data_IF_573080539746
#
_entry.id   IF_573080539746
#
_cell.length_a   1.000
_cell.length_b   1.000
_cell.length_c   1.000
_cell.angle_alpha   90.00
_cell.angle_beta   90.00
_cell.angle_gamma   90.00
#
_symmetry.space_group_name_H-M   'P 1'
#
loop_
_entity.id
_entity.type
_entity.pdbx_description
1 polymer ?
#
# COMPACT_ATOMS: atom_id res chain seq x y z
N UNK A 1 1.42 12.66 11.02
CA UNK A 1 0.40 13.14 9.90
C UNK A 1 -0.62 12.55 11.17
N UNK A 2 -1.47 13.28 11.92
CA UNK A 2 -2.13 12.93 12.99
C UNK A 2 -2.14 14.21 13.57
N UNK A 3 -3.59 15.44 13.77
CA UNK A 3 -4.03 16.27 14.48
C UNK A 3 -5.42 15.73 15.93
N UNK A 4 -5.16 14.89 16.76
CA UNK A 4 -6.46 14.54 17.31
C UNK A 4 -6.80 13.12 17.07
N UNK A 5 -5.65 12.17 17.17
CA UNK A 5 -5.91 10.92 17.05
C UNK A 5 -6.51 10.31 15.66
N UNK A 6 -7.29 11.15 14.77
CA UNK A 6 -7.58 11.03 13.39
C UNK A 6 -6.58 11.23 12.38
N UNK A 7 -6.18 9.74 11.65
CA UNK A 7 -5.46 9.87 10.27
C UNK A 7 -6.54 10.37 9.46
N UNK A 8 -5.95 11.53 8.19
CA UNK A 8 -6.65 11.73 6.86
C UNK A 8 -7.68 10.92 6.57
N UNK A 9 -7.37 8.88 6.77
CA UNK A 9 -9.01 8.64 6.55
C UNK A 9 -10.02 8.73 7.86
N UNK A 10 -9.45 9.09 8.74
CA UNK A 10 -10.77 9.00 9.93
C UNK A 10 -11.27 10.09 10.00
N UNK A 11 -10.66 11.25 9.43
CA UNK A 11 -11.09 12.78 9.75
C UNK A 11 -12.26 12.78 9.09
N UNK A 12 -13.50 13.54 9.39
CA UNK A 12 -14.46 13.99 8.75
C UNK A 12 -14.06 15.25 7.60
N UNK A 13 -15.31 14.83 6.67
CA UNK A 13 -15.29 16.20 5.75
C UNK A 13 -14.71 17.55 5.75
N UNK A 14 -13.89 18.29 5.76
CA UNK A 14 -13.86 19.58 6.03
C UNK A 14 -12.70 20.36 5.92
N UNK A 15 -12.21 21.42 6.19
CA UNK A 15 -11.01 22.41 6.03
C UNK A 15 -9.76 21.26 5.81
N UNK A 16 -9.45 20.64 7.49
CA UNK A 16 -8.46 19.62 7.59
C UNK A 16 -8.33 18.61 6.73
N UNK A 17 -8.72 17.99 6.32
CA UNK A 17 -9.14 16.89 5.69
C UNK A 17 -8.91 17.63 4.08
N UNK A 18 -9.55 17.98 3.81
CA UNK A 18 -9.10 19.06 1.98
C UNK A 18 -7.72 19.39 2.13
N UNK A 19 -7.47 20.15 2.89
CA UNK A 19 -5.66 20.34 2.53
C UNK A 19 -4.96 19.16 2.96
N UNK A 20 -4.56 18.63 4.32
CA UNK A 20 -4.25 16.88 4.32
C UNK A 20 -4.20 16.52 2.77
N UNK A 21 -5.80 16.43 2.49
CA UNK A 21 -5.54 15.65 0.78
C UNK A 21 -4.53 16.38 -0.38
N UNK A 22 -4.97 17.62 -0.24
CA UNK A 22 -4.47 18.65 -1.00
C UNK A 22 -3.12 18.21 -1.32
N UNK A 23 -1.94 18.48 0.12
CA UNK A 23 -0.90 18.15 0.54
C UNK A 23 -0.33 16.79 0.00
N UNK A 24 -0.88 15.61 0.40
CA UNK A 24 -0.96 14.41 -0.23
C UNK A 24 -0.96 14.31 -1.68
N UNK A 25 -2.33 15.31 -2.42
CA UNK A 25 -1.97 15.13 -4.03
C UNK A 25 -0.84 15.99 -4.77
N UNK A 26 -0.35 16.81 -4.38
CA UNK A 26 0.65 17.66 -4.77
C UNK A 26 2.07 17.07 -4.50
N UNK A 27 2.50 16.30 -3.93
CA UNK A 27 3.62 15.97 -3.05
C UNK A 27 3.72 14.62 -3.17
N UNK A 28 2.97 13.49 -2.98
CA UNK A 28 2.73 12.07 -2.73
C UNK A 28 2.27 11.38 -4.04
N UNK A 29 1.43 11.98 -4.39
CA UNK A 29 0.52 11.27 -5.30
C UNK A 29 0.50 12.34 -6.69
N UNK A 30 1.00 12.78 -6.99
CA UNK A 30 1.12 13.67 -8.12
C UNK A 30 1.77 12.84 -9.03
N UNK A 31 1.27 13.29 -10.39
CA UNK A 31 2.02 12.59 -11.86
C UNK A 31 2.93 12.20 -12.08
N UNK A 32 4.19 13.41 -12.00
CA UNK A 32 5.88 13.51 -11.93
C UNK A 32 5.71 12.16 -10.48
N UNK A 33 5.63 12.19 -9.46
CA UNK A 33 5.68 11.20 -8.48
C UNK A 33 5.39 9.59 -8.90
N UNK A 34 4.52 10.00 -9.24
CA UNK A 34 3.44 8.35 -9.91
C UNK A 34 4.50 7.53 -10.85
N UNK A 35 4.69 8.20 -11.78
CA UNK A 35 5.55 8.22 -12.84
C UNK A 35 6.97 8.27 -12.47
N UNK A 36 8.02 8.65 -11.86
CA UNK A 36 8.62 8.36 -10.99
C UNK A 36 8.85 7.05 -10.25
N UNK A 37 7.79 6.47 -9.73
CA UNK A 37 7.36 4.92 -9.34
C UNK A 37 7.40 4.05 -10.36
N UNK A 38 7.85 4.50 -11.33
CA UNK A 38 7.23 3.62 -13.23
C UNK A 38 8.39 2.20 -13.17
N UNK A 39 9.82 2.53 -12.70
CA UNK A 39 10.59 1.53 -12.97
C UNK A 39 10.56 0.09 -11.40
N UNK A 40 10.49 1.29 -10.50
CA UNK A 40 10.10 0.15 -9.62
C UNK A 40 8.97 -1.17 -9.40
N UNK A 41 8.15 -0.08 -9.99
CA UNK A 41 6.69 -1.36 -10.79
C UNK A 41 7.37 -2.30 -11.51
N UNK A 42 8.04 -1.59 -12.85
CA UNK A 42 8.83 -2.66 -13.56
C UNK A 42 9.75 -3.84 -13.17
N UNK A 43 10.09 -3.53 -12.10
CA UNK A 43 11.24 -4.18 -11.43
C UNK A 43 9.79 -5.33 -11.09
N UNK A 44 9.16 -5.22 -9.62
CA UNK A 44 8.52 -6.11 -9.08
C UNK A 44 7.30 -6.96 -10.51
N UNK A 45 6.89 -6.34 -10.82
CA UNK A 45 6.11 -7.09 -12.27
C UNK A 45 7.04 -8.21 -12.81
N UNK A 46 8.25 -7.69 -13.10
CA UNK A 46 9.40 -8.29 -13.37
C UNK A 46 9.96 -9.60 -12.51
N UNK A 47 9.90 -9.49 -11.25
CA UNK A 47 10.06 -10.46 -10.39
C UNK A 47 8.86 -11.73 -10.47
N UNK A 48 7.59 -10.91 -10.24
CA UNK A 48 6.37 -11.50 -10.26
C UNK A 48 6.34 -12.54 -11.80
N UNK A 49 6.82 -11.97 -12.74
CA UNK A 49 6.84 -12.66 -13.98
C UNK A 49 7.52 -13.73 -13.90
N UNK A 50 8.82 -13.81 -13.34
CA UNK A 50 9.93 -14.62 -13.08
C UNK A 50 9.53 -15.94 -12.19
N UNK A 51 8.46 -15.51 -11.39
CA UNK A 51 8.49 -16.49 -10.32
C UNK A 51 6.91 -17.45 -10.81
N UNK A 52 6.42 -16.58 -11.49
CA UNK A 52 5.16 -17.18 -12.36
C UNK A 52 5.58 -18.21 -13.51
N UNK A 53 6.90 -17.74 -14.25
CA UNK A 53 7.71 -18.87 -15.39
C UNK A 53 7.83 -20.20 -14.49
N UNK A 54 8.89 -19.82 -13.78
CA UNK A 54 9.41 -20.58 -12.65
C UNK A 54 8.55 -21.84 -12.25
N UNK A 55 7.26 -21.35 -11.46
CA UNK A 55 6.37 -22.40 -10.84
C UNK A 55 5.32 -23.42 -12.09
N UNK A 56 5.25 -22.00 -13.09
CA UNK A 56 4.90 -23.33 -14.67
C UNK A 56 5.62 -24.14 -15.49
N UNK A 57 6.87 -24.11 -15.20
CA UNK A 57 8.25 -25.36 -15.35
C UNK A 57 8.64 -25.80 -14.40
N UNK A 58 8.01 -26.00 -13.40
CA UNK A 58 8.03 -26.92 -12.29
C UNK A 58 6.30 -27.17 -12.09
N UNK A 59 5.52 -27.20 -13.12
CA UNK A 59 3.95 -27.31 -12.99
C UNK A 59 3.63 -27.41 -12.10
N UNK A 60 3.43 -25.83 -10.88
CA UNK A 60 3.09 -25.82 -10.19
C UNK A 60 1.70 -24.98 -10.24
N UNK A 61 0.86 -25.30 -9.77
CA UNK A 61 -0.46 -24.20 -9.31
C UNK A 61 -0.13 -23.30 -8.89
N UNK A 62 -0.35 -21.89 -9.11
CA UNK A 62 -0.37 -20.89 -8.79
C UNK A 62 -1.33 -19.71 -8.76
N UNK A 63 -1.65 -19.21 -6.96
CA UNK A 63 -3.00 -18.31 -6.97
C UNK A 63 -2.06 -17.06 -7.33
N UNK A 64 -2.64 -16.19 -8.36
CA UNK A 64 -2.36 -15.03 -9.16
C UNK A 64 -2.71 -14.04 -8.10
N UNK A 65 -4.02 -14.23 -7.79
CA UNK A 65 -4.21 -13.16 -6.74
C UNK A 65 -3.34 -13.07 -5.46
N UNK A 66 -2.96 -13.96 -4.94
CA UNK A 66 -2.02 -14.27 -3.57
C UNK A 66 -1.03 -13.52 -3.91
N UNK A 67 -0.32 -13.61 -5.54
CA UNK A 67 1.05 -13.16 -5.77
C UNK A 67 0.56 -11.62 -5.86
N UNK A 68 -0.60 -11.06 -6.89
CA UNK A 68 -0.93 -9.52 -7.12
C UNK A 68 -0.94 -8.80 -5.89
N UNK A 69 -1.66 -9.83 -4.85
CA UNK A 69 -1.70 -9.16 -3.37
C UNK A 69 -0.56 -8.64 -3.00
N UNK A 70 0.39 -9.60 -2.86
CA UNK A 70 1.76 -9.65 -2.48
C UNK A 70 2.76 -8.52 -3.48
N UNK A 71 2.29 -8.62 -4.36
CA UNK A 71 2.91 -7.62 -5.48
C UNK A 71 2.27 -6.02 -4.72
N UNK A 72 1.17 -6.08 -5.20
CA UNK A 72 0.63 -4.52 -4.48
C UNK A 72 0.88 -3.71 -3.47
N UNK A 73 1.21 -4.95 -2.29
CA UNK A 73 1.34 -4.60 -0.95
C UNK A 73 3.47 -4.17 -0.68
N UNK A 74 4.00 -4.84 -1.71
CA UNK A 74 5.80 -4.37 -2.08
C UNK A 74 5.96 -3.37 -2.34
N UNK A 75 4.45 -3.32 -3.07
CA UNK A 75 4.72 -1.79 -4.39
C UNK A 75 4.91 -0.53 -3.15
N UNK A 76 3.30 -0.65 -2.57
CA UNK A 76 2.35 0.05 -1.48
C UNK A 76 4.01 0.67 -0.50
N UNK A 77 4.40 -0.53 -0.09
CA UNK A 77 5.61 -0.46 0.98
C UNK A 77 6.63 0.50 0.34
N UNK A 78 7.24 0.41 -0.52
CA UNK A 78 8.62 1.05 -1.12
C UNK A 78 8.16 2.65 -1.73
N UNK A 79 7.02 2.77 -1.84
CA UNK A 79 6.16 3.95 -2.38
C UNK A 79 6.43 4.89 -1.00
N UNK A 80 5.58 4.30 -0.15
CA UNK A 80 5.06 5.11 0.73
C UNK A 80 6.05 4.91 2.25
N UNK A 81 6.70 4.26 2.86
CA UNK A 81 7.63 4.07 3.49
C UNK A 81 9.32 3.75 3.17
N UNK A 82 9.62 3.50 1.41
CA UNK A 82 11.01 3.59 0.88
C UNK A 82 11.23 2.15 1.51
N UNK A 83 10.88 1.15 2.70
CA UNK A 83 11.44 0.05 2.56
C UNK A 83 10.35 -1.03 1.94
N UNK A 84 11.15 -2.34 2.35
CA UNK A 84 10.17 -3.22 1.72
C UNK A 84 9.90 -4.35 2.60
N UNK A 85 8.57 -4.74 2.65
CA UNK A 85 7.66 -5.79 3.31
C UNK A 85 8.65 -6.36 4.49
N UNK A 86 9.55 -7.18 4.34
CA UNK A 86 10.54 -8.06 5.14
C UNK A 86 11.18 -6.85 5.91
N UNK A 87 11.08 -5.43 5.30
CA UNK A 87 11.97 -4.57 6.50
C UNK A 87 11.45 -3.88 7.89
N UNK A 88 10.63 -4.59 7.99
CA UNK A 88 9.66 -4.02 9.45
C UNK A 88 8.28 -2.92 9.24
N UNK A 89 7.37 -3.37 10.24
CA UNK A 89 6.62 -2.52 11.18
C UNK A 89 5.36 -2.59 10.70
N UNK A 90 4.29 -2.73 11.72
CA UNK A 90 2.89 -3.27 11.59
C UNK A 90 1.91 -2.32 10.90
N UNK A 91 2.08 -2.13 9.35
CA UNK A 91 1.49 -1.48 8.79
C UNK A 91 -0.05 -1.98 8.59
N UNK A 92 0.03 -3.55 8.16
CA UNK A 92 -1.25 -4.12 8.38
C UNK A 92 -1.63 -4.88 9.26
N UNK A 93 -0.93 -4.47 10.81
CA UNK A 93 -2.10 -4.32 12.02
C UNK A 93 -2.20 -2.90 11.98
N UNK A 94 -1.51 -1.56 11.60
CA UNK A 94 -2.27 -0.62 11.80
C UNK A 94 -3.48 -0.04 10.78
N UNK A 95 -3.57 -0.21 9.43
CA UNK A 95 -4.39 -0.85 8.66
C UNK A 95 -5.55 -1.41 8.49
N UNK A 96 -5.01 -2.38 9.73
CA UNK A 96 -6.30 -3.29 10.01
C UNK A 96 -7.18 -2.98 11.37
N UNK A 97 -6.45 -2.06 12.01
CA UNK A 97 -7.30 -1.52 13.38
C UNK A 97 -8.02 -0.63 12.61
N UNK A 98 -7.02 0.43 11.62
CA UNK A 98 -8.15 1.36 11.20
C UNK A 98 -8.91 1.13 10.71
N UNK A 99 -9.03 -0.25 9.65
CA UNK A 99 -10.51 -0.96 9.05
C UNK A 99 -11.58 -1.16 10.21
N UNK A 100 -10.93 -2.10 11.32
CA UNK A 100 -11.92 -2.60 12.25
C UNK A 100 -12.87 -1.11 13.24
N UNK A 101 -11.83 -0.38 12.95
CA UNK A 101 -12.44 1.49 13.64
C UNK A 101 -13.64 1.78 12.91
N UNK A 102 -13.13 1.37 11.75
CA UNK A 102 -14.21 1.92 10.75
C UNK A 102 -15.74 1.52 10.50
N UNK A 103 -15.55 0.06 10.75
CA UNK A 103 -16.42 -0.81 11.21
C UNK A 103 -17.53 -1.06 12.23
N UNK A 104 -17.44 0.29 13.20
CA UNK A 104 -17.84 -0.14 14.07
C UNK A 104 -17.98 -1.42 15.08
N UNK A 105 -17.31 -2.55 14.96
CA UNK A 105 -16.58 -3.39 15.81
C UNK A 105 -15.87 -2.97 16.84
N UNK A 106 -16.31 -3.23 18.25
CA UNK A 106 -15.94 -2.80 19.33
C UNK A 106 -14.88 -3.61 19.76
N UNK A 107 -13.57 -3.25 20.01
CA UNK A 107 -12.07 -4.20 20.66
C UNK A 107 -13.09 -5.00 21.60
N UNK A 108 -12.94 -6.49 21.59
CA UNK A 108 -13.10 -6.77 23.24
C UNK A 108 -12.14 -8.05 23.91
#
# INVERSE_FOLDING_TARGET
MSYGSKGMGLAEYGPYWRHVRKLCTQHLLCPSKVEAFAPLRGEEIGLLVQAVKKAGEEGQVVDLSEKTYALNEDITYRVVLGCKRADMFDLKGIIKETVLALSGIPFS
#
